data_IF_522501789646
#
_entry.id   IF_522501789646
#
_cell.length_a   1.000
_cell.length_b   1.000
_cell.length_c   1.000
_cell.angle_alpha   90.00
_cell.angle_beta   90.00
_cell.angle_gamma   90.00
#
_symmetry.space_group_name_H-M   'P 1'
#
loop_
_entity.id
_entity.type
_entity.pdbx_description
1 polymer ?
#
# COMPACT_ATOMS: atom_id res chain seq x y z
N UNK A 1 111.47 -116.80 13.89
CA UNK A 1 110.60 -117.64 14.76
C UNK A 1 109.82 -116.89 15.05
N UNK A 2 108.04 -117.10 14.69
CA UNK A 2 107.20 -118.12 14.24
C UNK A 2 106.20 -117.10 14.28
N UNK A 3 105.72 -117.28 12.50
CA UNK A 3 104.82 -118.19 11.54
C UNK A 3 103.26 -117.38 12.14
N UNK A 4 103.02 -116.52 10.91
CA UNK A 4 102.03 -116.81 10.18
C UNK A 4 100.65 -117.24 10.64
N UNK A 5 99.60 -117.27 10.16
CA UNK A 5 98.17 -117.75 9.85
C UNK A 5 97.48 -116.46 8.51
N UNK A 6 97.35 -117.48 7.65
CA UNK A 6 96.59 -116.39 6.18
C UNK A 6 95.43 -117.28 5.90
N UNK A 7 94.45 -116.76 5.78
CA UNK A 7 92.88 -117.47 5.20
C UNK A 7 92.42 -116.06 4.47
N UNK A 8 91.98 -115.99 3.46
CA UNK A 8 91.33 -116.37 1.98
C UNK A 8 89.61 -115.70 2.41
N UNK A 9 89.40 -114.50 1.27
CA UNK A 9 88.35 -113.84 1.33
C UNK A 9 86.89 -114.79 0.72
N UNK A 10 86.00 -114.35 0.64
CA UNK A 10 85.48 -113.33 -0.48
C UNK A 10 84.17 -112.55 -0.09
N UNK A 11 83.93 -111.94 -1.31
CA UNK A 11 82.47 -110.61 -1.26
C UNK A 11 82.60 -109.29 -0.82
N UNK A 12 82.86 -108.27 -1.54
CA UNK A 12 81.97 -107.62 -2.41
C UNK A 12 81.27 -106.20 -1.69
N UNK A 13 81.97 -105.62 -1.50
CA UNK A 13 81.22 -104.29 -1.80
C UNK A 13 81.78 -102.95 -2.13
N UNK A 14 82.16 -102.62 -3.04
CA UNK A 14 82.42 -100.87 -3.49
C UNK A 14 81.21 -99.97 -3.16
N UNK A 15 80.69 -99.57 -2.26
CA UNK A 15 79.41 -98.75 -1.98
C UNK A 15 80.01 -96.99 -2.63
N UNK A 16 80.47 -97.11 -4.44
CA UNK A 16 80.77 -95.31 -4.43
C UNK A 16 79.37 -94.43 -3.92
N UNK A 17 79.45 -94.46 -3.31
CA UNK A 17 78.46 -93.26 -2.16
C UNK A 17 78.63 -91.87 -2.93
N UNK A 18 78.12 -91.99 -4.12
CA UNK A 18 78.13 -90.72 -4.60
C UNK A 18 77.73 -89.57 -3.66
N UNK A 19 78.30 -88.76 -3.18
CA UNK A 19 78.42 -87.88 -2.33
C UNK A 19 77.60 -86.61 -2.82
N UNK A 20 76.32 -86.52 -3.48
CA UNK A 20 75.72 -85.45 -3.94
C UNK A 20 75.83 -83.71 -2.75
N UNK A 21 76.63 -83.28 -3.58
CA UNK A 21 77.53 -82.22 -2.88
C UNK A 21 76.64 -81.34 -1.77
N UNK A 22 77.33 -81.76 -0.90
CA UNK A 22 77.07 -81.42 0.26
C UNK A 22 76.41 -79.64 0.00
N UNK A 23 74.34 -80.14 0.84
CA UNK A 23 74.25 -79.01 0.60
C UNK A 23 74.48 -77.38 1.23
N UNK A 24 75.15 -76.41 0.18
CA UNK A 24 75.53 -75.34 1.29
C UNK A 24 74.92 -74.40 1.66
N UNK A 25 74.53 -74.86 3.10
CA UNK A 25 73.95 -73.77 4.12
C UNK A 25 74.63 -72.61 4.37
N UNK A 26 75.40 -72.27 4.26
CA UNK A 26 75.83 -70.76 3.36
C UNK A 26 74.65 -70.07 2.66
N UNK A 27 74.59 -70.74 1.41
CA UNK A 27 73.92 -70.76 -0.31
C UNK A 27 72.44 -70.27 0.73
N UNK A 28 71.88 -71.30 1.56
CA UNK A 28 70.57 -71.47 1.97
C UNK A 28 70.29 -70.89 2.62
N UNK A 29 70.95 -70.23 4.26
CA UNK A 29 71.20 -68.82 4.44
C UNK A 29 71.08 -67.43 3.92
N UNK A 30 72.02 -67.31 3.21
CA UNK A 30 71.83 -66.21 2.44
C UNK A 30 70.66 -65.62 1.45
N UNK A 31 70.05 -66.69 0.88
CA UNK A 31 68.75 -66.90 -0.16
C UNK A 31 67.60 -66.54 0.45
N UNK A 32 67.88 -67.27 1.78
CA UNK A 32 66.52 -66.95 3.30
C UNK A 32 66.85 -65.78 3.72
N UNK A 33 67.47 -64.84 3.52
CA UNK A 33 67.86 -63.64 4.20
C UNK A 33 67.86 -62.44 3.12
N UNK A 34 68.15 -63.06 2.02
CA UNK A 34 67.83 -62.14 0.83
C UNK A 34 66.21 -61.97 0.27
N UNK A 35 65.29 -63.00 0.51
CA UNK A 35 63.84 -63.25 0.87
C UNK A 35 63.07 -62.34 1.52
N UNK A 36 64.15 -62.34 3.00
CA UNK A 36 63.31 -61.82 4.12
C UNK A 36 63.84 -60.06 4.07
N UNK A 37 64.62 -60.02 3.38
CA UNK A 37 64.82 -57.87 2.51
C UNK A 37 64.10 -57.80 1.58
N UNK A 38 63.99 -58.93 0.82
CA UNK A 38 62.88 -58.45 -0.30
C UNK A 38 61.57 -58.10 0.34
N UNK A 39 60.87 -58.99 0.90
CA UNK A 39 59.85 -59.08 1.75
C UNK A 39 59.62 -57.75 2.98
N UNK A 40 61.10 -57.06 3.88
CA UNK A 40 60.51 -56.28 4.41
C UNK A 40 60.78 -54.88 3.99
N UNK A 41 61.41 -54.70 2.30
CA UNK A 41 61.60 -54.06 1.79
C UNK A 41 60.11 -53.68 0.85
N UNK A 42 59.37 -54.77 0.90
CA UNK A 42 58.07 -54.58 0.01
C UNK A 42 57.32 -54.03 1.14
N UNK A 43 57.37 -54.39 2.42
CA UNK A 43 56.28 -54.83 3.61
C UNK A 43 56.65 -52.88 3.61
N UNK A 44 57.57 -52.43 3.26
CA UNK A 44 57.61 -50.68 3.95
C UNK A 44 57.37 -50.01 2.94
N UNK A 45 57.58 -50.84 1.40
CA UNK A 45 56.89 -50.06 0.11
C UNK A 45 55.48 -49.75 0.12
N UNK A 46 54.80 -50.79 0.59
CA UNK A 46 53.32 -51.18 0.93
C UNK A 46 52.90 -50.07 2.08
N UNK A 47 53.25 -50.31 3.03
CA UNK A 47 53.26 -49.43 4.15
C UNK A 47 53.43 -47.66 4.44
N UNK A 48 54.09 -47.45 3.19
CA UNK A 48 54.67 -45.91 2.84
C UNK A 48 53.22 -45.61 1.76
N UNK A 49 53.02 -46.12 0.95
CA UNK A 49 51.86 -46.39 -0.04
C UNK A 49 50.55 -46.14 0.13
N UNK A 50 49.91 -47.45 1.41
CA UNK A 50 48.77 -46.97 2.25
C UNK A 50 48.77 -45.90 2.47
N UNK A 51 49.48 -45.45 3.22
CA UNK A 51 50.23 -44.04 4.57
C UNK A 51 49.81 -42.88 3.44
N UNK A 52 50.37 -42.81 2.20
CA UNK A 52 50.28 -41.77 1.29
C UNK A 52 48.99 -41.40 0.64
N UNK A 53 48.56 -43.02 0.85
CA UNK A 53 47.28 -42.84 0.31
C UNK A 53 45.85 -42.23 0.80
N UNK A 54 45.76 -42.96 2.04
CA UNK A 54 45.23 -42.18 3.52
C UNK A 54 45.37 -40.54 3.73
N UNK A 55 46.68 -40.42 3.59
CA UNK A 55 47.24 -38.68 4.18
C UNK A 55 46.58 -38.24 3.05
N UNK A 56 46.71 -38.64 1.32
CA UNK A 56 46.18 -37.16 0.50
C UNK A 56 44.77 -37.78 0.65
N UNK A 57 43.86 -38.85 0.64
CA UNK A 57 42.25 -38.45 0.82
C UNK A 57 42.10 -38.05 1.74
N UNK A 58 42.51 -37.95 3.31
CA UNK A 58 42.29 -36.73 4.36
C UNK A 58 42.77 -35.47 4.12
N UNK A 59 43.79 -35.24 3.12
CA UNK A 59 43.80 -33.85 3.01
C UNK A 59 42.99 -33.13 1.86
N UNK A 60 42.32 -33.89 0.95
CA UNK A 60 41.43 -33.94 -0.11
C UNK A 60 40.44 -33.58 0.74
N UNK A 61 39.99 -34.25 1.37
CA UNK A 61 38.63 -34.15 2.23
C UNK A 61 38.86 -33.04 2.93
N UNK A 62 39.61 -32.80 4.00
CA UNK A 62 39.88 -31.35 4.97
C UNK A 62 39.92 -30.23 4.05
N UNK A 63 40.25 -30.43 2.52
CA UNK A 63 40.51 -29.04 1.36
C UNK A 63 38.99 -28.98 1.26
N UNK A 64 38.13 -30.01 0.77
CA UNK A 64 36.50 -29.71 0.17
C UNK A 64 35.72 -29.56 1.48
N UNK A 65 35.95 -29.86 2.70
CA UNK A 65 35.56 -29.01 4.11
C UNK A 65 35.71 -27.74 4.09
N UNK A 66 36.96 -27.62 4.06
CA UNK A 66 37.35 -26.40 4.24
C UNK A 66 36.64 -25.16 3.38
N UNK A 67 36.64 -25.61 2.26
CA UNK A 67 35.56 -24.97 0.87
C UNK A 67 34.42 -24.82 1.10
N UNK A 68 33.53 -26.07 1.57
CA UNK A 68 32.24 -25.56 1.92
C UNK A 68 32.30 -24.87 2.95
N UNK A 69 32.94 -24.89 4.23
CA UNK A 69 32.62 -24.34 5.58
C UNK A 69 33.02 -22.88 5.03
N UNK A 70 33.82 -22.31 4.20
CA UNK A 70 33.98 -21.12 3.66
C UNK A 70 32.66 -20.16 2.80
N UNK A 71 32.69 -21.18 2.01
CA UNK A 71 31.32 -21.29 1.41
C UNK A 71 29.81 -20.74 2.00
N UNK A 72 29.62 -22.08 3.22
CA UNK A 72 28.54 -21.78 4.29
C UNK A 72 28.98 -20.44 4.95
N UNK A 73 30.10 -19.93 5.42
CA UNK A 73 30.35 -18.72 5.93
C UNK A 73 30.03 -17.47 4.90
N UNK A 74 30.15 -17.29 3.93
CA UNK A 74 30.19 -16.16 2.86
C UNK A 74 28.77 -16.25 2.50
N UNK A 75 28.03 -17.20 2.71
CA UNK A 75 26.16 -17.22 2.43
C UNK A 75 25.49 -16.64 3.32
N UNK A 76 26.06 -17.28 4.55
CA UNK A 76 25.89 -16.79 6.07
C UNK A 76 25.41 -15.28 6.15
N UNK A 77 26.94 -14.24 6.03
CA UNK A 77 27.07 -13.15 5.74
C UNK A 77 26.31 -12.17 4.51
N UNK A 78 25.87 -13.17 3.47
CA UNK A 78 24.98 -12.41 2.48
C UNK A 78 23.43 -11.99 3.10
N UNK A 79 22.92 -13.55 3.42
CA UNK A 79 21.87 -13.28 3.95
C UNK A 79 21.36 -12.23 5.27
N UNK A 80 22.76 -12.27 5.85
CA UNK A 80 22.79 -11.54 7.12
C UNK A 80 22.82 -9.98 6.67
N UNK A 81 23.66 -9.37 5.43
CA UNK A 81 23.47 -8.19 4.77
C UNK A 81 21.88 -8.10 3.73
N UNK A 82 21.28 -8.93 3.63
CA UNK A 82 20.30 -8.84 2.58
C UNK A 82 19.29 -8.54 3.65
N UNK A 83 19.09 -9.69 5.02
CA UNK A 83 18.40 -9.21 6.32
C UNK A 83 18.33 -7.43 6.54
N UNK A 84 19.49 -7.14 6.68
CA UNK A 84 19.78 -5.90 7.08
C UNK A 84 19.53 -4.34 6.02
N UNK A 85 19.30 -5.01 5.22
CA UNK A 85 18.78 -4.23 4.23
C UNK A 85 17.60 -4.32 3.64
N UNK A 86 16.73 -5.47 3.76
CA UNK A 86 15.59 -5.67 3.77
C UNK A 86 14.63 -5.24 5.22
N UNK A 87 15.49 -4.95 6.03
CA UNK A 87 15.41 -4.10 7.86
C UNK A 87 14.83 -2.51 7.29
N UNK A 88 16.02 -2.21 6.57
CA UNK A 88 16.20 -0.52 6.29
C UNK A 88 15.21 0.07 5.57
N UNK A 89 14.52 -1.49 4.16
CA UNK A 89 13.86 -0.63 3.77
C UNK A 89 12.33 -1.01 3.99
N UNK A 90 12.23 -1.98 4.88
CA UNK A 90 11.25 -1.66 5.51
C UNK A 90 10.88 -0.40 6.61
N UNK A 91 12.34 0.10 7.19
CA UNK A 91 11.91 1.18 8.47
C UNK A 91 11.79 2.70 7.34
N UNK A 92 12.12 2.33 6.20
CA UNK A 92 12.13 3.64 5.00
C UNK A 92 10.86 3.64 4.90
N UNK A 93 9.86 2.59 4.37
CA UNK A 93 8.87 2.50 4.14
C UNK A 93 7.74 2.37 4.95
N UNK A 94 8.06 2.79 6.76
CA UNK A 94 6.99 2.74 7.38
C UNK A 94 7.36 4.22 7.95
N UNK A 95 8.43 5.07 7.36
CA UNK A 95 8.53 6.82 7.73
C UNK A 95 8.10 7.33 6.34
N UNK A 96 7.78 6.54 5.20
CA UNK A 96 6.99 7.54 4.01
C UNK A 96 5.90 7.30 4.20
N UNK A 97 5.34 6.26 4.74
CA UNK A 97 3.99 5.60 5.06
C UNK A 97 3.33 7.11 6.38
N UNK A 98 4.13 6.77 7.27
CA UNK A 98 3.72 8.33 8.09
C UNK A 98 3.74 9.63 8.07
N UNK A 99 4.84 9.53 6.84
CA UNK A 99 5.18 11.23 6.27
C UNK A 99 3.50 11.26 5.52
N UNK A 100 3.21 10.45 4.56
CA UNK A 100 1.82 10.36 4.09
C UNK A 100 0.67 10.31 4.62
N UNK A 101 0.18 9.84 5.87
CA UNK A 101 -0.38 9.67 6.89
C UNK A 101 -0.74 10.91 7.21
N UNK A 102 0.47 11.83 7.82
CA UNK A 102 0.42 13.33 8.57
C UNK A 102 0.32 14.31 7.27
N UNK A 103 0.43 14.03 6.25
CA UNK A 103 0.38 15.14 5.04
C UNK A 103 -1.57 14.93 4.73
N UNK A 104 -1.82 13.90 4.65
CA UNK A 104 -3.36 13.25 4.34
C UNK A 104 -4.25 14.12 5.70
N UNK A 105 -3.85 13.71 6.79
CA UNK A 105 -4.54 14.35 8.26
C UNK A 105 -4.30 15.73 8.03
N UNK A 106 -2.90 16.83 7.67
CA UNK A 106 -3.07 17.99 7.55
C UNK A 106 -4.24 18.48 5.92
N UNK A 107 -4.30 17.60 5.57
CA UNK A 107 -5.14 18.89 4.21
C UNK A 107 -6.23 18.41 4.42
N UNK A 108 -6.92 17.39 5.48
CA UNK A 108 -8.39 16.78 5.63
C UNK A 108 -8.23 17.64 6.52
N UNK A 109 -7.98 18.36 7.27
CA UNK A 109 -7.59 19.39 8.32
C UNK A 109 -7.74 20.66 7.93
N UNK A 110 -7.26 20.82 6.79
CA UNK A 110 -7.29 22.01 6.47
C UNK A 110 -8.52 22.14 5.42
N UNK A 111 -8.92 21.77 4.47
CA UNK A 111 -10.31 21.73 3.84
C UNK A 111 -11.65 21.74 5.07
N UNK A 112 -11.31 20.40 6.04
CA UNK A 112 -12.30 20.99 7.14
C UNK A 112 -12.56 22.29 7.83
N UNK A 113 -11.16 23.02 7.96
CA UNK A 113 -11.54 24.29 8.61
C UNK A 113 -11.57 25.20 7.93
N UNK A 114 -11.43 25.31 5.97
CA UNK A 114 -12.13 26.56 4.53
C UNK A 114 -13.38 26.11 4.83
N UNK A 115 -14.16 24.92 4.87
CA UNK A 115 -15.23 24.21 4.41
C UNK A 115 -15.99 24.96 5.94
N UNK A 116 -15.73 24.37 7.72
CA UNK A 116 -16.27 25.72 8.30
C UNK A 116 -16.16 27.03 8.22
N UNK A 117 -15.25 27.71 7.69
CA UNK A 117 -15.34 28.98 7.34
C UNK A 117 -16.34 29.30 6.15
N UNK A 118 -16.78 28.55 5.12
CA UNK A 118 -17.19 28.83 4.56
C UNK A 118 -18.98 29.07 5.12
N UNK A 119 -19.12 27.55 5.75
CA UNK A 119 -20.46 27.12 6.31
C UNK A 119 -20.37 28.37 7.05
N UNK A 120 -19.86 28.98 7.83
CA UNK A 120 -19.91 30.27 8.86
C UNK A 120 -20.16 31.54 7.67
N UNK A 121 -19.89 31.99 7.45
CA UNK A 121 -19.84 33.13 6.16
C UNK A 121 -21.00 33.02 5.22
N UNK A 122 -21.90 31.70 4.80
CA UNK A 122 -23.24 31.49 4.23
C UNK A 122 -24.62 31.57 5.73
N UNK A 123 -23.77 31.05 6.64
CA UNK A 123 -24.68 31.50 7.63
C UNK A 123 -25.07 32.73 8.44
N UNK A 124 -24.17 33.38 8.48
CA UNK A 124 -24.16 34.98 8.19
C UNK A 124 -25.00 35.93 7.34
N UNK A 125 -24.13 35.36 6.44
CA UNK A 125 -25.53 36.41 5.03
C UNK A 125 -27.11 35.37 4.89
N UNK A 126 -26.96 34.22 5.78
CA UNK A 126 -28.16 33.86 5.71
C UNK A 126 -29.81 34.66 6.47
N UNK A 127 -28.38 34.70 8.05
CA UNK A 127 -29.20 35.89 9.00
C UNK A 127 -29.22 37.14 8.35
N UNK A 128 -28.40 37.70 7.92
CA UNK A 128 -28.52 39.21 7.51
C UNK A 128 -29.85 39.15 6.09
N UNK A 129 -29.76 38.60 5.41
CA UNK A 129 -30.77 37.88 4.70
C UNK A 129 -32.34 38.15 5.29
N UNK A 130 -32.46 36.86 6.29
CA UNK A 130 -33.64 37.00 6.61
C UNK A 130 -33.99 38.43 7.61
N UNK A 131 -32.76 39.07 8.01
CA UNK A 131 -32.87 40.26 8.57
C UNK A 131 -33.66 41.71 7.51
N UNK A 132 -32.99 41.70 6.43
CA UNK A 132 -33.76 42.39 5.15
C UNK A 132 -34.97 42.22 5.12
N UNK A 133 -35.21 40.60 4.72
CA UNK A 133 -36.68 39.96 4.44
C UNK A 133 -37.74 40.96 5.46
N UNK A 134 -37.25 40.57 6.72
CA UNK A 134 -38.83 40.96 8.17
C UNK A 134 -38.65 42.61 8.05
N UNK A 135 -37.40 43.23 7.95
CA UNK A 135 -37.25 44.78 7.71
C UNK A 135 -38.52 45.11 7.00
N UNK A 136 -38.40 44.57 5.42
CA UNK A 136 -39.17 44.92 4.16
C UNK A 136 -39.90 44.56 4.63
N UNK A 137 -40.52 43.10 4.75
CA UNK A 137 -41.97 42.92 5.38
C UNK A 137 -43.11 44.08 6.21
N UNK A 138 -41.63 44.47 7.51
CA UNK A 138 -42.24 45.86 8.53
C UNK A 138 -42.75 47.11 7.58
N UNK A 139 -41.51 47.40 6.78
CA UNK A 139 -41.93 48.82 6.06
C UNK A 139 -43.29 48.85 5.29
N UNK A 140 -43.38 47.55 4.51
CA UNK A 140 -44.46 47.45 3.61
C UNK A 140 -45.74 47.94 3.63
N UNK A 141 -45.97 46.72 5.17
CA UNK A 141 -47.18 47.13 6.56
C UNK A 141 -47.13 48.59 6.56
N UNK A 142 -45.83 48.71 6.95
CA UNK A 142 -46.01 50.75 7.79
C UNK A 142 -46.33 51.26 6.22
N UNK A 143 -45.92 51.07 5.08
CA UNK A 143 -46.73 51.45 3.93
C UNK A 143 -47.88 51.67 3.62
N UNK A 144 -48.63 50.35 4.00
CA UNK A 144 -50.05 50.02 3.14
C UNK A 144 -50.82 50.75 4.58
N UNK A 145 -50.53 51.07 5.51
CA UNK A 145 -51.13 51.73 6.75
C UNK A 145 -51.52 53.04 6.49
N UNK A 146 -50.14 53.84 5.71
CA UNK A 146 -49.90 55.07 5.32
C UNK A 146 -50.84 55.24 4.13
N UNK A 147 -50.67 54.86 3.27
CA UNK A 147 -51.81 54.41 1.62
C UNK A 147 -53.13 54.41 2.81
N UNK A 148 -53.88 53.83 3.58
CA UNK A 148 -54.86 53.80 4.01
C UNK A 148 -55.19 55.20 4.54
N UNK A 149 -54.26 55.63 5.25
CA UNK A 149 -55.09 56.80 6.10
C UNK A 149 -54.85 58.17 4.77
N UNK A 150 -54.15 58.24 4.15
CA UNK A 150 -54.19 59.46 2.84
C UNK A 150 -55.22 58.80 1.95
N UNK A 151 -55.48 57.88 1.70
CA UNK A 151 -57.17 57.17 0.68
C UNK A 151 -58.03 58.17 1.80
N UNK A 152 -58.24 57.93 3.25
CA UNK A 152 -59.11 58.06 4.38
C UNK A 152 -59.15 59.80 4.15
N UNK A 153 -58.12 60.71 4.15
CA UNK A 153 -58.03 62.25 4.14
C UNK A 153 -58.46 62.77 2.94
N UNK A 154 -58.17 61.98 1.92
CA UNK A 154 -58.58 62.46 -0.04
C UNK A 154 -59.88 62.14 0.30
N UNK A 155 -60.97 61.45 0.68
CA UNK A 155 -61.87 61.20 0.31
C UNK A 155 -62.44 62.34 2.21
N UNK A 156 -62.31 62.89 2.37
CA UNK A 156 -62.25 63.92 3.52
C UNK A 156 -62.36 65.35 2.78
N UNK A 157 -61.16 65.55 2.05
CA UNK A 157 -60.69 66.88 1.21
C UNK A 157 -62.02 67.12 0.49
N UNK A 158 -62.34 65.73 -0.56
CA UNK A 158 -63.30 65.54 -1.54
C UNK A 158 -65.12 65.97 -0.75
N UNK A 159 -65.47 65.33 0.26
CA UNK A 159 -66.26 66.11 1.21
C UNK A 159 -65.90 67.06 1.49
N UNK A 160 -65.05 68.14 2.61
CA UNK A 160 -65.05 69.36 2.06
C UNK A 160 -65.01 70.52 0.80
N UNK A 161 -64.30 69.90 0.38
CA UNK A 161 -64.86 70.55 -1.36
C UNK A 161 -65.83 70.83 -1.43
N UNK A 162 -66.75 69.67 -1.52
CA UNK A 162 -68.66 69.24 -1.83
C UNK A 162 -68.83 70.26 -0.82
N UNK A 163 -68.76 70.36 0.32
CA UNK A 163 -69.45 71.21 1.12
C UNK A 163 -69.29 72.91 1.16
N UNK A 164 -68.08 73.32 0.59
CA UNK A 164 -67.49 74.41 -0.03
C UNK A 164 -68.65 75.00 -0.64
N UNK A 165 -68.17 74.02 -1.69
CA UNK A 165 -68.92 74.47 -3.02
C UNK A 165 -70.44 74.42 -2.96
N UNK A 166 -70.95 73.59 -2.00
CA UNK A 166 -72.15 73.45 -1.56
C UNK A 166 -73.14 74.48 -0.93
N UNK A 167 -72.17 75.44 -0.35
CA UNK A 167 -72.59 76.01 0.77
C UNK A 167 -72.27 77.56 -0.54
N UNK A 168 -71.29 77.68 -1.12
CA UNK A 168 -71.67 78.53 -2.81
C UNK A 168 -72.64 78.55 -3.49
N UNK A 169 -73.25 77.29 -3.41
CA UNK A 169 -74.90 77.44 -4.34
C UNK A 169 -75.93 78.03 -3.29
N UNK A 170 -76.34 78.54 -2.16
CA UNK A 170 -77.59 79.03 -1.65
C UNK A 170 -78.17 80.19 -3.08
N UNK A 171 -78.04 80.05 -4.02
CA UNK A 171 -79.46 80.66 -5.05
C UNK A 171 -78.93 80.12 -6.48
N UNK A 172 -80.27 79.24 -7.03
CA UNK A 172 -80.41 78.60 -8.47
C UNK A 172 -80.58 77.35 -8.77
N UNK A 173 -81.68 77.30 -9.05
CA UNK A 173 -81.92 76.07 -9.98
C UNK A 173 -81.05 75.78 -11.38
N UNK A 174 -80.33 75.08 -11.22
CA UNK A 174 -81.33 73.79 -12.75
C UNK A 174 -80.70 72.63 -12.25
N UNK A 175 -81.66 71.57 -13.55
CA UNK A 175 -81.55 70.45 -13.49
C UNK A 175 -80.75 70.01 -14.96
N UNK A 176 -79.69 69.00 -15.05
CA UNK A 176 -79.75 67.61 -15.43
C UNK A 176 -78.50 66.60 -15.61
N UNK A 177 -78.94 65.67 -15.46
CA UNK A 177 -78.02 64.34 -15.72
C UNK A 177 -76.93 64.73 -16.50
N UNK A 178 -75.80 63.64 -15.89
CA UNK A 178 -75.29 62.76 -17.15
C UNK A 178 -74.32 61.94 -16.22
N UNK A 179 -74.43 60.74 -16.42
CA UNK A 179 -73.73 59.37 -15.79
C UNK A 179 -72.57 58.97 -16.48
N UNK A 180 -71.80 59.11 -15.52
CA UNK A 180 -70.30 58.24 -16.65
C UNK A 180 -69.93 57.22 -15.53
N UNK A 181 -70.52 55.74 -15.75
CA UNK A 181 -69.04 54.75 -15.72
C UNK A 181 -67.57 54.78 -15.04
N UNK A 182 -67.97 53.98 -13.60
CA UNK A 182 -66.93 53.11 -13.00
C UNK A 182 -65.74 52.18 -14.13
N UNK A 183 -64.62 52.33 -14.04
CA UNK A 183 -63.86 50.95 -13.79
C UNK A 183 -62.49 51.58 -14.13
N UNK A 184 -62.05 51.44 -12.63
CA UNK A 184 -60.13 51.46 -12.72
C UNK A 184 -60.00 49.85 -12.60
N UNK A 185 -59.27 49.40 -13.38
CA UNK A 185 -58.91 47.85 -13.64
C UNK A 185 -57.19 47.90 -13.09
N UNK A 186 -57.23 48.21 -11.68
CA UNK A 186 -55.65 47.61 -11.56
C UNK A 186 -55.77 46.27 -11.56
N UNK A 187 -54.96 45.57 -12.44
CA UNK A 187 -54.34 44.38 -12.67
C UNK A 187 -53.59 44.27 -11.40
N UNK A 188 -53.99 43.36 -10.69
CA UNK A 188 -53.69 42.43 -9.99
C UNK A 188 -52.68 41.56 -10.51
N UNK A 189 -51.22 41.02 -10.16
CA UNK A 189 -50.73 40.32 -10.79
C UNK A 189 -50.41 38.89 -9.49
N UNK A 190 -51.50 38.28 -9.95
CA UNK A 190 -51.92 36.83 -9.23
C UNK A 190 -51.05 36.14 -9.65
N UNK A 191 -50.31 36.03 -9.17
CA UNK A 191 -49.26 34.78 -9.63
C UNK A 191 -49.63 33.58 -8.88
N UNK A 192 -50.50 32.68 -9.72
CA UNK A 192 -51.10 31.56 -9.67
C UNK A 192 -50.23 30.44 -9.68
N UNK A 193 -49.96 29.98 -8.43
CA UNK A 193 -49.02 28.36 -8.48
C UNK A 193 -49.23 27.69 -9.13
N UNK A 194 -48.48 27.55 -10.15
CA UNK A 194 -48.18 26.14 -10.82
C UNK A 194 -48.22 24.87 -10.23
N UNK A 195 -48.93 24.30 -10.05
CA UNK A 195 -48.82 22.57 -9.26
C UNK A 195 -47.77 21.71 -9.76
N UNK A 196 -46.94 22.00 -11.00
CA UNK A 196 -46.55 21.29 -11.89
C UNK A 196 -45.00 21.72 -12.13
N UNK A 197 -44.24 22.29 -10.87
CA UNK A 197 -42.85 22.74 -10.88
C UNK A 197 -42.07 21.57 -10.68
N UNK A 198 -41.58 20.93 -11.47
CA UNK A 198 -41.01 19.58 -11.20
C UNK A 198 -39.35 20.29 -10.71
N UNK A 199 -38.60 19.63 -9.60
CA UNK A 199 -37.13 20.06 -9.49
C UNK A 199 -36.23 19.04 -10.12
N UNK A 200 -35.41 19.41 -10.90
CA UNK A 200 -34.62 18.28 -11.48
C UNK A 200 -33.33 18.24 -10.61
N UNK A 201 -33.15 17.07 -9.53
CA UNK A 201 -31.44 16.87 -8.96
C UNK A 201 -30.48 15.92 -9.54
N UNK A 202 -29.67 16.45 -10.32
CA UNK A 202 -28.75 15.73 -10.98
C UNK A 202 -27.28 15.40 -9.88
N UNK A 203 -27.04 14.37 -9.29
CA UNK A 203 -26.12 13.78 -8.28
C UNK A 203 -25.02 13.00 -9.55
N UNK A 204 -23.96 13.83 -9.13
CA UNK A 204 -22.72 12.91 -10.06
C UNK A 204 -21.99 12.75 -8.97
N UNK A 205 -21.68 10.98 -9.16
CA UNK A 205 -20.54 10.68 -8.29
C UNK A 205 -19.68 10.11 -8.94
N UNK A 206 -18.29 11.00 -8.56
CA UNK A 206 -16.98 10.78 -9.09
C UNK A 206 -16.45 9.98 -8.57
N UNK A 207 -15.33 8.86 -9.16
CA UNK A 207 -14.66 7.90 -7.89
C UNK A 207 -13.35 8.56 -8.69
N UNK A 208 -12.23 9.47 -7.79
CA UNK A 208 -10.63 9.92 -8.62
C UNK A 208 -9.75 8.88 -7.88
N UNK A 209 -9.21 8.56 -8.38
CA UNK A 209 -7.58 7.82 -8.19
C UNK A 209 -6.84 8.47 -8.72
N UNK A 210 -5.61 9.14 -7.82
CA UNK A 210 -3.57 9.62 -8.58
C UNK A 210 -4.69 11.05 -9.22
N UNK A 211 -5.77 11.69 -8.98
CA UNK A 211 -6.17 13.00 -9.27
C UNK A 211 -6.44 12.71 -11.09
N UNK A 212 -6.84 11.53 -11.53
CA UNK A 212 -7.76 10.63 -12.52
C UNK A 212 -8.75 10.83 -12.13
N UNK A 213 -10.14 10.84 -13.03
CA UNK A 213 -11.03 10.65 -12.96
C UNK A 213 -11.54 8.70 -13.79
N UNK A 214 -11.52 8.21 -12.81
CA UNK A 214 -12.26 6.35 -13.18
C UNK A 214 -13.26 6.14 -13.43
N UNK A 215 -13.84 7.03 -12.74
CA UNK A 215 -15.58 6.57 -12.69
C UNK A 215 -16.22 7.66 -12.75
N UNK A 216 -17.37 7.68 -13.49
CA UNK A 216 -18.82 8.86 -13.54
C UNK A 216 -19.62 8.07 -13.24
N UNK A 217 -20.52 8.39 -12.76
CA UNK A 217 -22.14 7.87 -12.68
C UNK A 217 -22.91 9.04 -12.11
N UNK A 218 -24.10 8.61 -13.30
CA UNK A 218 -24.68 10.86 -12.92
C UNK A 218 -26.00 9.91 -12.61
N UNK A 219 -27.24 10.04 -11.26
CA UNK A 219 -28.26 9.98 -11.47
C UNK A 219 -29.33 11.20 -11.34
N UNK A 220 -30.18 10.89 -11.88
CA UNK A 220 -30.81 12.26 -11.81
C UNK A 220 -32.66 11.28 -11.46
N UNK A 221 -33.21 12.42 -10.47
CA UNK A 221 -33.97 12.23 -9.93
C UNK A 221 -35.03 13.48 -10.01
N UNK A 222 -36.12 13.35 -10.51
CA UNK A 222 -37.29 14.14 -10.94
C UNK A 222 -38.24 14.16 -9.90
N UNK A 223 -38.15 15.16 -8.70
CA UNK A 223 -39.53 15.45 -7.72
C UNK A 223 -40.51 16.49 -8.10
N UNK A 224 -41.37 16.39 -7.81
CA UNK A 224 -42.68 17.56 -7.68
C UNK A 224 -42.87 18.83 -6.52
N UNK A 225 -42.78 19.34 -6.91
CA UNK A 225 -42.47 20.70 -5.85
C UNK A 225 -43.62 20.95 -5.21
#
# INVERSE_FOLDING_TARGET
>A
ELQSFRASGPGEVTVEMDATPGVDLTKILNDTRAQYETMAEQNRKDAEAWYLEKSGELRKEISTNTEQLQSSKNEVTDLRRTLQNLELELQSQLATKKSLEESLAGTEGGYCGQLSQVQQLIGNLEEQLQQVRADTERQNAEHQRLLNVKARLELEIDTYRRLLDGEAQGDGFDESSSVTSSKSQTQSIDSSKDPNKTRKIKTIVQEVVNGEVVSSQVQEIEELI
#
